data_IF_971414345035
#
_entry.id   IF_971414345035
#
_cell.length_a   1.000
_cell.length_b   1.000
_cell.length_c   1.000
_cell.angle_alpha   90.00
_cell.angle_beta   90.00
_cell.angle_gamma   90.00
#
_symmetry.space_group_name_H-M   'P 1'
#
loop_
_entity.id
_entity.type
_entity.pdbx_description
1 polymer ?
#
# COMPACT_ATOMS: atom_id res chain seq x y z
N UNK A 1 -38.60 -17.44 60.90
CA UNK A 1 -39.36 -17.91 60.06
C UNK A 1 -38.65 -18.08 59.01
N UNK A 2 -38.22 -19.15 58.68
CA UNK A 2 -38.14 -20.63 57.54
C UNK A 2 -38.41 -19.39 55.68
N UNK A 3 -37.47 -20.12 54.74
CA UNK A 3 -36.50 -21.35 54.33
C UNK A 3 -35.37 -20.97 54.04
N UNK A 4 -34.32 -21.38 53.38
CA UNK A 4 -33.98 -22.41 53.63
C UNK A 4 -33.76 -22.71 52.06
N UNK A 5 -32.78 -22.87 51.12
CA UNK A 5 -32.91 -24.10 49.76
C UNK A 5 -31.33 -23.52 48.63
N UNK A 6 -30.47 -24.42 49.24
CA UNK A 6 -30.15 -25.12 48.66
C UNK A 6 -29.71 -25.14 46.94
N UNK A 7 -28.20 -24.49 46.67
CA UNK A 7 -27.82 -25.30 45.54
C UNK A 7 -26.36 -24.97 45.41
N UNK A 8 -25.44 -26.06 46.43
CA UNK A 8 -24.41 -26.33 46.54
C UNK A 8 -24.18 -28.18 45.89
N UNK A 9 -23.71 -28.20 44.38
CA UNK A 9 -23.22 -29.64 43.89
C UNK A 9 -22.38 -29.03 42.68
N UNK A 10 -21.72 -30.39 42.08
CA UNK A 10 -20.69 -30.36 41.07
C UNK A 10 -19.45 -29.85 40.42
N UNK A 11 -18.66 -29.50 41.14
CA UNK A 11 -17.35 -29.49 40.50
C UNK A 11 -16.12 -30.57 40.65
N UNK A 12 -16.63 -32.17 40.13
CA UNK A 12 -15.72 -33.16 40.34
C UNK A 12 -14.08 -32.67 39.84
N UNK A 13 -12.99 -32.92 39.91
CA UNK A 13 -11.79 -32.97 38.87
C UNK A 13 -11.94 -34.11 38.15
N UNK A 14 -11.62 -33.73 37.06
CA UNK A 14 -10.92 -34.86 35.53
C UNK A 14 -9.39 -35.52 35.89
N UNK A 15 -9.55 -36.53 36.77
CA UNK A 15 -8.34 -37.23 36.10
C UNK A 15 -7.64 -37.38 34.99
N UNK A 16 -6.32 -36.94 35.18
CA UNK A 16 -5.36 -37.31 33.79
C UNK A 16 -5.31 -38.72 33.27
N UNK A 17 -5.44 -39.34 32.30
CA UNK A 17 -5.11 -40.74 31.91
C UNK A 17 -4.08 -40.13 30.98
N UNK A 18 -2.98 -41.05 31.25
CA UNK A 18 -1.82 -41.35 30.20
C UNK A 18 -1.27 -41.47 28.86
N UNK A 19 -0.64 -41.00 28.16
CA UNK A 19 -0.36 -40.89 26.84
C UNK A 19 -0.21 -42.67 26.56
N UNK A 20 -1.09 -42.47 25.45
CA UNK A 20 -1.36 -44.22 24.35
C UNK A 20 -0.28 -43.59 23.06
N UNK A 21 0.57 -43.62 22.62
CA UNK A 21 0.80 -43.74 21.69
C UNK A 21 0.28 -44.04 20.33
N UNK A 22 0.21 -43.80 19.08
CA UNK A 22 -0.57 -44.55 18.11
C UNK A 22 0.68 -45.39 17.60
N UNK A 23 0.23 -46.76 17.53
CA UNK A 23 1.28 -47.43 16.11
C UNK A 23 0.69 -47.60 15.23
N UNK A 24 1.41 -46.81 14.16
CA UNK A 24 1.36 -46.63 13.14
C UNK A 24 1.62 -48.47 12.19
N UNK A 25 0.46 -48.89 11.91
CA UNK A 25 0.56 -50.45 11.05
C UNK A 25 0.78 -49.96 9.34
N UNK A 26 1.96 -49.51 9.34
CA UNK A 26 2.32 -48.90 7.30
C UNK A 26 3.07 -50.37 6.77
N UNK A 27 1.94 -50.98 6.58
CA UNK A 27 2.41 -52.28 5.55
C UNK A 27 1.71 -52.84 4.51
N UNK A 28 0.65 -51.99 4.05
CA UNK A 28 -0.42 -52.09 2.77
C UNK A 28 0.05 -51.61 1.71
N UNK A 29 0.42 -49.96 2.03
CA UNK A 29 0.35 -48.91 1.24
C UNK A 29 1.40 -48.81 0.00
N UNK A 30 3.11 -49.44 0.85
CA UNK A 30 3.78 -49.25 0.38
C UNK A 30 4.28 -50.32 -1.23
N UNK A 31 3.26 -51.77 -0.92
CA UNK A 31 3.26 -52.74 -1.49
C UNK A 31 2.84 -52.48 -2.97
N UNK A 32 1.65 -51.78 -3.11
CA UNK A 32 0.77 -50.67 -4.31
C UNK A 32 0.96 -49.84 -4.90
N UNK A 33 2.29 -49.17 -4.42
CA UNK A 33 2.75 -48.17 -5.27
C UNK A 33 4.05 -48.49 -6.11
N UNK A 34 5.13 -49.37 -5.51
CA UNK A 34 6.12 -50.17 -5.67
C UNK A 34 5.57 -50.79 -7.40
N UNK A 35 4.24 -51.78 -7.04
CA UNK A 35 3.58 -52.35 -8.36
C UNK A 35 3.15 -51.45 -9.46
N UNK A 36 2.71 -50.20 -9.15
CA UNK A 36 2.47 -49.08 -10.19
C UNK A 36 3.55 -48.71 -10.71
N UNK A 37 4.48 -48.96 -10.19
CA UNK A 37 5.72 -47.74 -10.69
C UNK A 37 6.40 -49.29 -11.74
N UNK A 38 6.36 -50.40 -11.63
CA UNK A 38 7.04 -50.92 -12.41
C UNK A 38 6.21 -51.47 -13.65
N UNK A 39 4.93 -51.24 -13.45
CA UNK A 39 4.12 -51.44 -14.64
C UNK A 39 3.96 -49.99 -15.24
N UNK A 40 4.50 -48.81 -14.44
CA UNK A 40 4.95 -48.05 -15.78
C UNK A 40 6.41 -47.78 -16.36
N UNK A 41 7.24 -48.66 -15.76
CA UNK A 41 8.14 -48.83 -15.97
C UNK A 41 8.23 -49.73 -17.71
N UNK A 42 7.52 -50.63 -17.39
CA UNK A 42 7.28 -51.78 -18.42
C UNK A 42 6.73 -51.37 -19.41
N UNK A 43 5.78 -50.55 -19.54
CA UNK A 43 4.98 -49.56 -20.61
C UNK A 43 5.84 -48.59 -20.89
N UNK A 44 7.35 -48.35 -20.67
CA UNK A 44 7.88 -47.28 -21.08
C UNK A 44 9.22 -47.51 -21.62
N UNK A 45 9.28 -48.78 -21.23
CA UNK A 45 10.46 -49.60 -22.43
C UNK A 45 9.86 -50.33 -23.26
N UNK A 46 8.53 -50.38 -23.70
CA UNK A 46 7.95 -51.41 -25.18
C UNK A 46 7.88 -50.48 -25.93
N UNK A 47 7.76 -48.95 -25.71
CA UNK A 47 7.65 -48.25 -26.36
C UNK A 47 8.53 -47.35 -27.57
N UNK A 48 10.23 -48.48 -27.32
CA UNK A 48 11.55 -47.68 -27.63
C UNK A 48 11.56 -48.62 -28.65
N UNK A 49 10.72 -49.29 -29.79
CA UNK A 49 11.14 -50.25 -30.81
C UNK A 49 10.26 -49.67 -32.03
N UNK A 50 10.64 -49.00 -32.88
CA UNK A 50 10.48 -48.31 -33.80
C UNK A 50 11.02 -47.42 -34.68
N UNK A 51 12.61 -47.29 -35.06
CA UNK A 51 12.71 -46.30 -35.99
C UNK A 51 12.99 -46.98 -37.31
N UNK A 52 12.26 -45.81 -38.72
CA UNK A 52 12.50 -46.41 -39.40
C UNK A 52 13.65 -45.54 -39.83
N UNK A 53 14.69 -46.51 -40.80
CA UNK A 53 15.69 -45.51 -41.67
C UNK A 53 15.92 -44.31 -42.12
N UNK A 54 16.91 -43.92 -42.04
CA UNK A 54 17.67 -42.90 -42.68
C UNK A 54 17.16 -42.73 -44.57
N UNK A 55 16.73 -42.05 -44.98
CA UNK A 55 16.72 -41.29 -46.22
C UNK A 55 17.49 -40.31 -46.39
N UNK A 56 18.55 -39.90 -47.27
CA UNK A 56 19.02 -38.95 -47.33
C UNK A 56 18.76 -37.80 -47.74
N UNK A 57 18.80 -36.65 -47.96
CA UNK A 57 19.26 -35.55 -48.70
C UNK A 57 17.76 -34.92 -48.79
N UNK A 58 17.42 -33.91 -48.46
CA UNK A 58 16.61 -32.69 -49.05
C UNK A 58 16.84 -31.47 -48.41
N UNK A 59 17.69 -30.38 -48.86
CA UNK A 59 18.12 -29.09 -48.67
C UNK A 59 16.96 -28.12 -48.23
N UNK A 60 17.79 -27.41 -47.20
CA UNK A 60 16.85 -26.48 -46.73
C UNK A 60 15.48 -25.81 -47.45
N UNK A 61 14.31 -25.53 -47.28
CA UNK A 61 13.48 -24.84 -48.36
C UNK A 61 13.77 -23.56 -47.56
N UNK A 62 14.09 -22.80 -48.48
CA UNK A 62 14.29 -21.10 -48.77
C UNK A 62 13.00 -20.75 -47.61
N UNK A 63 13.14 -19.31 -47.34
CA UNK A 63 11.73 -18.68 -47.13
C UNK A 63 11.39 -18.50 -48.50
N UNK A 64 9.96 -18.88 -48.53
CA UNK A 64 8.87 -18.84 -48.94
C UNK A 64 8.30 -17.76 -48.95
N UNK A 65 8.81 -16.72 -49.69
CA UNK A 65 7.75 -15.43 -49.35
C UNK A 65 6.58 -16.31 -50.32
N UNK A 66 5.93 -16.10 -49.62
CA UNK A 66 4.00 -16.50 -49.98
C UNK A 66 3.67 -15.34 -51.17
N UNK A 67 3.39 -14.60 -51.93
CA UNK A 67 2.65 -13.87 -53.17
C UNK A 67 1.78 -13.25 -51.56
N UNK A 68 1.37 -12.33 -51.23
CA UNK A 68 0.04 -11.38 -50.66
C UNK A 68 -0.47 -11.31 -51.92
N UNK A 69 -1.50 -11.92 -51.69
CA UNK A 69 -2.59 -11.76 -53.29
C UNK A 69 -3.31 -10.52 -52.45
N UNK A 70 -3.11 -9.19 -53.06
CA UNK A 70 -3.26 -7.50 -52.71
C UNK A 70 -4.51 -7.60 -52.95
N UNK A 71 -5.68 -7.80 -52.22
CA UNK A 71 -7.01 -7.80 -52.96
C UNK A 71 -7.01 -6.17 -53.65
N UNK A 72 -8.14 -6.32 -54.08
CA UNK A 72 -8.75 -4.83 -55.38
C UNK A 72 -8.96 -3.99 -54.71
N UNK A 73 -7.86 -2.67 -55.10
CA UNK A 73 -7.43 -1.86 -53.93
C UNK A 73 -8.73 -0.66 -54.73
N UNK A 74 -9.15 -0.25 -53.54
CA UNK A 74 -10.19 1.54 -54.22
C UNK A 74 -9.18 2.05 -54.68
N UNK A 75 -9.49 2.63 -56.22
CA UNK A 75 -9.33 3.96 -56.88
C UNK A 75 -9.45 5.31 -56.09
N UNK A 76 -9.56 5.76 -55.27
CA UNK A 76 -9.97 7.14 -54.53
C UNK A 76 -8.06 8.35 -56.09
N UNK A 77 -9.00 9.17 -56.79
CA UNK A 77 -8.86 10.01 -57.51
C UNK A 77 -7.80 10.63 -56.44
N UNK A 78 -6.96 11.80 -56.78
CA UNK A 78 -6.68 12.71 -56.10
C UNK A 78 -7.04 13.73 -55.76
N UNK A 79 -8.27 13.69 -56.16
CA UNK A 79 -9.33 15.11 -55.90
C UNK A 79 -9.75 15.09 -55.07
N UNK A 80 -10.31 13.44 -54.89
CA UNK A 80 -10.83 13.29 -53.96
C UNK A 80 -10.40 13.15 -52.66
N UNK A 81 -9.30 12.28 -52.73
CA UNK A 81 -8.38 12.08 -51.58
C UNK A 81 -7.81 13.95 -50.36
N UNK A 82 -8.12 14.43 -51.98
CA UNK A 82 -7.53 15.87 -51.14
C UNK A 82 -8.56 16.38 -50.28
N UNK A 83 -9.98 16.12 -50.94
CA UNK A 83 -11.23 16.65 -50.30
C UNK A 83 -11.70 16.10 -49.46
N UNK A 84 -11.00 14.52 -48.70
CA UNK A 84 -11.46 14.01 -47.53
C UNK A 84 -10.45 14.23 -46.53
N UNK A 85 -9.80 15.08 -46.77
CA UNK A 85 -8.48 15.46 -45.53
C UNK A 85 -7.86 14.06 -45.32
N UNK A 86 -7.41 13.36 -45.82
CA UNK A 86 -6.48 12.02 -45.85
C UNK A 86 -5.73 12.24 -45.05
N UNK A 87 -5.09 11.97 -44.27
CA UNK A 87 -3.80 11.72 -43.52
C UNK A 87 -2.88 10.10 -43.57
N UNK A 88 -1.93 10.47 -43.71
CA UNK A 88 -1.30 9.01 -43.96
C UNK A 88 0.22 8.46 -43.13
N UNK A 89 0.40 7.35 -42.43
CA UNK A 89 1.51 7.78 -41.69
C UNK A 89 2.64 7.05 -42.65
N UNK A 90 3.95 6.06 -41.85
CA UNK A 90 4.68 5.33 -42.63
C UNK A 90 4.97 4.53 -41.45
N UNK A 91 4.89 2.94 -42.01
CA UNK A 91 4.54 1.94 -40.70
C UNK A 91 6.49 2.10 -40.36
N UNK A 92 6.92 2.40 -39.27
CA UNK A 92 8.23 2.06 -38.51
C UNK A 92 8.17 0.75 -37.91
N UNK A 93 9.47 0.68 -37.62
CA UNK A 93 9.67 -0.86 -36.68
C UNK A 93 10.35 -0.18 -35.25
N UNK A 94 9.95 -0.40 -34.29
CA UNK A 94 10.09 0.29 -32.77
C UNK A 94 9.37 -1.05 -32.07
N UNK A 95 10.36 -1.15 -30.74
CA UNK A 95 9.62 -1.85 -29.29
C UNK A 95 8.70 -0.87 -28.92
N UNK A 96 7.61 -1.93 -28.19
CA UNK A 96 6.33 -1.63 -27.74
C UNK A 96 6.29 -1.74 -25.93
N UNK A 97 6.43 -1.28 -25.30
CA UNK A 97 6.04 -1.04 -23.98
C UNK A 97 4.78 -2.00 -23.96
N UNK A 98 5.17 -2.91 -23.11
CA UNK A 98 3.97 -4.18 -22.81
C UNK A 98 3.67 -3.55 -21.67
N UNK A 99 2.32 -3.01 -21.40
CA UNK A 99 1.99 -2.55 -19.79
C UNK A 99 0.62 -3.23 -19.38
N UNK A 100 0.45 -3.32 -18.49
CA UNK A 100 -1.12 -4.26 -17.44
C UNK A 100 -1.28 -2.58 -17.07
N UNK A 101 -2.73 -2.30 -17.30
CA UNK A 101 -3.66 -1.22 -17.05
C UNK A 101 -4.24 -1.72 -15.57
N UNK A 102 -4.36 -1.10 -14.96
CA UNK A 102 -5.51 -1.09 -13.48
C UNK A 102 -5.92 -0.29 -13.30
N UNK A 103 -7.44 -0.07 -12.41
CA UNK A 103 -7.51 0.86 -11.19
C UNK A 103 -7.41 1.06 -9.96
N UNK A 104 -7.03 2.26 -9.60
CA UNK A 104 -6.86 2.18 -7.96
C UNK A 104 -7.02 3.51 -7.24
N UNK A 105 -6.91 3.25 -6.25
CA UNK A 105 -7.17 4.52 -5.35
C UNK A 105 -5.80 4.91 -4.49
N UNK A 106 -6.31 6.31 -4.55
CA UNK A 106 -5.13 7.17 -3.76
C UNK A 106 -4.99 6.47 -2.09
N UNK A 107 -4.01 6.10 -1.38
CA UNK A 107 -3.77 6.13 -0.37
C UNK A 107 -2.67 6.54 0.58
N UNK A 108 -2.55 6.71 2.02
CA UNK A 108 -1.60 7.66 2.68
C UNK A 108 -1.13 6.23 3.07
N UNK A 109 0.13 5.96 3.59
CA UNK A 109 0.80 4.39 3.83
C UNK A 109 0.34 5.20 5.49
N UNK A 110 0.54 3.92 6.64
CA UNK A 110 0.18 3.96 7.61
C UNK A 110 1.24 4.45 8.28
N UNK A 111 2.38 4.78 7.80
CA UNK A 111 3.69 5.16 8.90
C UNK A 111 3.42 7.04 8.57
N UNK A 112 2.92 7.47 7.64
CA UNK A 112 2.29 8.44 7.34
C UNK A 112 1.05 9.11 7.89
N UNK A 113 0.84 8.57 8.36
CA UNK A 113 -0.90 9.03 9.47
C UNK A 113 -0.57 8.68 10.79
N UNK A 114 -1.07 9.92 11.16
CA UNK A 114 -1.27 10.13 12.97
C UNK A 114 -2.69 10.45 13.03
N UNK A 115 -3.05 9.38 14.23
CA UNK A 115 -3.98 9.26 15.48
C UNK A 115 -3.80 10.28 16.59
N UNK A 116 -4.16 11.24 16.74
CA UNK A 116 -4.17 11.88 18.14
C UNK A 116 -4.97 12.00 18.90
N UNK A 117 -4.68 11.24 20.18
CA UNK A 117 -5.72 11.43 20.81
C UNK A 117 -5.54 12.28 22.47
N UNK A 118 -6.69 11.96 23.63
CA UNK A 118 -5.44 12.91 24.82
C UNK A 118 -5.06 12.24 25.60
N UNK A 119 -4.04 12.36 26.58
CA UNK A 119 -3.43 11.64 27.36
C UNK A 119 -4.00 11.24 28.88
N UNK A 120 -5.10 12.09 29.22
CA UNK A 120 -6.02 12.36 30.17
C UNK A 120 -7.14 12.64 30.22
N UNK A 121 -7.99 12.35 30.65
CA UNK A 121 -9.62 12.78 30.73
C UNK A 121 -9.81 14.08 31.37
N UNK A 122 -10.83 14.64 30.46
CA UNK A 122 -10.68 15.79 30.29
C UNK A 122 -12.23 16.73 30.01
N UNK A 123 -11.73 18.06 29.66
CA UNK A 123 -12.84 18.96 28.88
C UNK A 123 -11.65 19.57 28.12
N UNK A 124 -11.85 19.71 26.45
CA UNK A 124 -11.25 20.66 25.87
C UNK A 124 -10.98 22.20 25.92
N UNK A 125 -10.32 22.77 26.34
CA UNK A 125 -9.80 24.00 26.99
C UNK A 125 -9.88 24.73 25.14
N UNK A 126 -9.33 24.66 24.61
CA UNK A 126 -9.20 25.28 23.56
C UNK A 126 -8.72 24.46 22.17
N UNK A 127 -8.86 25.01 20.60
CA UNK A 127 -8.72 23.89 19.94
C UNK A 127 -8.00 25.39 18.80
N UNK A 128 -6.83 24.85 18.02
CA UNK A 128 -6.11 25.88 17.35
C UNK A 128 -6.28 25.65 16.21
N UNK A 129 -6.46 24.65 15.40
CA UNK A 129 -5.79 23.92 14.14
C UNK A 129 -7.83 23.23 13.54
N UNK A 130 -7.69 23.52 12.23
CA UNK A 130 -9.11 23.10 11.55
C UNK A 130 -8.81 22.07 10.54
N UNK A 131 -9.75 21.39 10.19
CA UNK A 131 -9.78 20.25 9.23
C UNK A 131 -8.91 21.07 8.02
N UNK A 132 -8.12 20.93 7.48
CA UNK A 132 -7.08 21.38 6.02
C UNK A 132 -6.24 22.31 6.46
N UNK A 133 -6.09 22.16 7.92
CA UNK A 133 -4.82 23.32 8.15
C UNK A 133 -3.01 22.07 8.32
N UNK A 134 -2.37 22.57 7.79
CA UNK A 134 -0.85 22.20 7.66
C UNK A 134 -0.43 22.39 8.69
N UNK A 135 0.16 20.94 10.11
CA UNK A 135 0.25 21.07 10.74
C UNK A 135 2.62 20.88 11.12
N UNK A 136 2.79 21.07 11.70
CA UNK A 136 4.40 20.57 11.56
C UNK A 136 4.57 19.66 13.09
N UNK A 137 5.41 18.65 13.53
CA UNK A 137 5.69 17.66 14.71
C UNK A 137 5.55 18.62 15.47
N UNK A 138 5.25 18.31 16.51
CA UNK A 138 5.68 19.23 17.99
C UNK A 138 4.40 20.30 18.23
N UNK A 139 3.75 20.68 16.84
CA UNK A 139 2.75 21.85 16.98
C UNK A 139 1.40 21.60 17.80
N UNK A 140 1.30 22.38 18.73
CA UNK A 140 0.31 21.94 20.19
C UNK A 140 -1.11 22.51 19.19
N UNK A 141 -2.34 21.45 19.25
CA UNK A 141 -3.55 21.54 18.35
C UNK A 141 -4.84 22.03 18.72
N UNK A 142 -4.66 21.01 20.25
CA UNK A 142 -5.54 21.93 21.48
C UNK A 142 -5.19 21.36 22.55
N UNK A 143 -5.66 21.63 23.63
CA UNK A 143 -5.28 21.89 24.95
C UNK A 143 -6.16 21.72 25.88
N UNK A 144 -6.00 20.45 27.03
CA UNK A 144 -7.12 19.46 27.67
C UNK A 144 -7.06 20.12 29.20
N UNK A 145 -7.92 20.47 29.99
CA UNK A 145 -8.03 20.97 31.24
C UNK A 145 -8.51 19.30 31.96
N UNK A 146 -7.89 19.12 33.06
CA UNK A 146 -7.95 17.78 33.69
C UNK A 146 -7.82 17.59 35.08
N UNK A 147 -8.84 17.15 35.67
CA UNK A 147 -8.67 17.22 36.86
C UNK A 147 -7.64 16.32 38.44
N UNK A 148 -7.62 15.33 37.18
CA UNK A 148 -6.33 14.03 37.65
C UNK A 148 -4.76 14.80 37.06
N UNK A 149 -4.46 15.43 36.22
CA UNK A 149 -3.90 16.12 35.89
C UNK A 149 -3.59 17.04 37.16
N UNK A 150 -4.16 18.29 37.45
CA UNK A 150 -4.37 19.29 38.55
C UNK A 150 -3.90 18.55 39.67
N UNK A 151 -4.63 17.29 39.83
CA UNK A 151 -4.45 16.54 41.29
C UNK A 151 -2.64 15.79 41.26
N UNK A 152 -2.50 15.51 40.53
CA UNK A 152 -1.14 14.88 40.21
C UNK A 152 -0.18 16.54 40.54
N UNK A 153 -0.09 17.12 39.68
CA UNK A 153 0.61 18.41 40.16
C UNK A 153 0.53 19.07 41.75
N UNK A 154 -0.36 19.17 42.11
CA UNK A 154 -0.58 18.97 44.05
C UNK A 154 -0.11 18.39 44.54
N UNK A 155 0.21 16.65 44.52
CA UNK A 155 0.82 15.71 45.02
C UNK A 155 2.28 15.71 44.81
N UNK A 156 2.76 16.65 43.72
CA UNK A 156 3.92 16.63 43.64
C UNK A 156 4.69 17.66 44.29
N UNK A 157 4.12 18.97 44.61
CA UNK A 157 3.78 20.30 45.24
C UNK A 157 4.21 19.73 46.20
N UNK A 158 3.30 18.56 47.22
CA UNK A 158 3.37 18.43 48.33
C UNK A 158 4.75 17.51 48.99
N UNK A 159 4.99 16.55 48.16
CA UNK A 159 5.67 15.62 48.49
C UNK A 159 7.60 16.38 48.10
N UNK A 160 7.11 17.38 47.10
CA UNK A 160 8.75 18.54 47.51
C UNK A 160 8.54 19.22 48.59
N UNK A 161 7.80 19.34 48.79
CA UNK A 161 7.88 20.20 50.58
C UNK A 161 8.14 19.43 51.36
N UNK A 162 7.47 17.68 51.50
CA UNK A 162 8.27 17.26 52.53
C UNK A 162 9.84 16.47 52.20
N UNK A 163 10.03 16.79 51.15
CA UNK A 163 10.98 15.69 51.04
C UNK A 163 12.32 16.29 51.86
N UNK A 164 12.56 17.86 51.68
CA UNK A 164 13.82 18.53 52.83
C UNK A 164 13.89 18.37 53.80
N UNK A 165 12.54 18.24 54.74
CA UNK A 165 12.38 17.61 55.99
C UNK A 165 12.75 16.76 56.35
N UNK A 166 12.45 15.51 55.62
CA UNK A 166 12.96 14.17 56.13
C UNK A 166 14.50 13.94 55.75
N UNK A 167 15.36 14.95 54.79
CA UNK A 167 16.94 15.12 54.59
C UNK A 167 17.00 15.70 55.64
N UNK A 168 16.63 16.57 56.37
CA UNK A 168 17.13 17.25 57.33
C UNK A 168 17.18 16.17 58.45
N UNK A 169 15.83 15.63 58.74
CA UNK A 169 15.56 14.74 59.36
C UNK A 169 16.81 13.67 59.35
N UNK A 170 17.22 12.70 58.70
CA UNK A 170 18.26 12.08 58.47
C UNK A 170 19.27 12.05 58.79
N UNK A 171 19.70 13.21 58.30
CA UNK A 171 21.09 13.78 58.21
C UNK A 171 21.05 14.64 59.72
N UNK A 172 20.35 14.71 60.73
CA UNK A 172 20.68 15.39 61.67
C UNK A 172 20.93 14.03 62.30
N UNK A 173 19.97 12.90 62.55
CA UNK A 173 19.95 11.59 63.12
C UNK A 173 21.15 10.87 62.95
N UNK A 174 21.95 11.10 61.38
CA UNK A 174 22.99 10.58 60.99
C UNK A 174 24.42 10.79 62.20
N UNK A 175 24.19 12.20 62.38
CA UNK A 175 25.22 13.15 63.39
C UNK A 175 24.82 12.60 64.59
N UNK A 176 24.08 12.49 65.54
CA UNK A 176 23.72 12.43 66.69
C UNK A 176 23.90 10.70 66.89
N UNK A 177 24.17 9.45 66.01
CA UNK A 177 24.57 8.13 66.27
C UNK A 177 26.55 8.50 66.21
N UNK A 178 26.88 9.56 65.46
CA UNK A 178 28.44 9.17 66.00
C UNK A 178 28.58 9.70 67.57
N UNK A 179 27.87 10.24 68.05
CA UNK A 179 27.94 10.85 69.80
C UNK A 179 27.20 9.75 70.67
N UNK A 180 26.93 8.47 70.26
CA UNK A 180 26.09 7.84 70.68
C UNK A 180 24.52 8.18 71.71
N UNK A 181 24.03 9.47 70.90
CA UNK A 181 22.72 10.05 71.34
C UNK A 181 21.50 9.39 70.98
N UNK A 182 21.89 8.52 69.84
CA UNK A 182 20.16 8.35 69.18
C UNK A 182 20.26 6.53 68.80
N UNK A 183 19.27 5.81 68.69
CA UNK A 183 19.47 4.12 68.18
C UNK A 183 19.72 4.32 66.74
N UNK A 184 20.61 3.07 66.43
CA UNK A 184 20.60 2.52 65.27
C UNK A 184 19.46 2.60 64.17
N UNK A 185 18.25 2.22 64.89
CA UNK A 185 17.37 1.48 64.36
C UNK A 185 16.48 3.27 63.93
N UNK A 186 16.61 4.26 64.93
CA UNK A 186 15.95 5.36 64.84
C UNK A 186 16.72 5.61 63.05
N UNK A 187 17.97 5.82 63.11
CA UNK A 187 18.75 6.26 61.71
C UNK A 187 18.33 5.52 60.88
N UNK A 188 17.92 4.45 60.98
CA UNK A 188 17.39 3.33 59.90
C UNK A 188 16.12 4.06 59.29
N UNK A 189 15.37 4.51 60.53
CA UNK A 189 13.77 4.95 59.87
C UNK A 189 14.21 5.84 59.49
N UNK A 190 14.39 7.09 59.97
CA UNK A 190 15.00 8.16 58.93
C UNK A 190 15.49 8.02 57.41
N UNK A 191 16.78 7.26 57.34
CA UNK A 191 16.68 6.83 55.81
C UNK A 191 15.74 6.38 55.34
N UNK A 192 14.88 5.71 55.89
CA UNK A 192 13.90 4.78 54.86
C UNK A 192 13.06 5.83 54.73
N UNK A 193 12.23 6.65 55.68
CA UNK A 193 11.67 7.71 55.47
C UNK A 193 12.22 8.95 54.14
N UNK A 194 13.22 9.32 54.48
CA UNK A 194 14.08 10.27 53.14
C UNK A 194 13.82 9.42 51.58
N UNK A 195 14.59 8.37 52.07
CA UNK A 195 14.12 7.40 50.63
C UNK A 195 13.30 7.22 49.74
N UNK A 196 12.38 6.97 50.79
CA UNK A 196 10.62 6.74 50.57
C UNK A 196 10.70 8.15 49.52
N UNK A 197 10.35 9.35 50.29
CA UNK A 197 9.75 10.47 49.73
C UNK A 197 10.46 10.64 48.50
N UNK A 198 11.83 10.59 48.73
CA UNK A 198 12.83 10.65 47.61
C UNK A 198 11.82 10.12 46.44
N UNK A 199 11.62 8.80 46.37
CA UNK A 199 11.36 7.84 45.23
C UNK A 199 10.34 8.45 44.73
N UNK A 200 8.76 8.92 46.00
CA UNK A 200 7.89 9.39 45.62
C UNK A 200 7.67 10.60 44.87
N UNK A 201 8.64 11.70 44.94
CA UNK A 201 8.95 12.52 44.31
C UNK A 201 9.37 12.62 42.95
N UNK A 202 10.25 11.22 42.76
CA UNK A 202 11.00 10.82 41.39
C UNK A 202 9.36 10.26 40.49
N UNK A 203 8.70 9.57 41.27
CA UNK A 203 7.65 8.59 40.28
C UNK A 203 6.64 9.70 39.83
N UNK A 204 6.24 10.95 41.00
CA UNK A 204 5.43 12.00 40.19
C UNK A 204 5.59 12.68 38.97
N UNK A 205 7.21 13.03 39.06
CA UNK A 205 7.65 13.77 37.98
C UNK A 205 7.59 12.85 36.68
N UNK A 206 8.41 11.81 37.24
CA UNK A 206 7.92 10.88 35.92
C UNK A 206 6.42 10.51 35.01
N UNK A 207 5.97 10.91 36.49
CA UNK A 207 4.30 10.50 35.63
C UNK A 207 3.79 12.00 35.11
N UNK A 208 4.49 12.94 35.41
CA UNK A 208 4.15 14.41 35.24
C UNK A 208 4.84 14.27 33.27
N UNK A 209 5.98 14.05 32.92
CA UNK A 209 6.17 14.03 31.92
C UNK A 209 6.05 12.98 31.19
N UNK A 210 5.12 11.74 31.53
CA UNK A 210 4.66 11.17 30.47
C UNK A 210 3.24 11.89 29.87
N UNK A 211 2.55 12.53 30.61
CA UNK A 211 1.00 13.42 30.54
C UNK A 211 1.98 14.84 29.65
N UNK A 212 3.09 14.76 29.94
CA UNK A 212 3.46 15.67 28.17
C UNK A 212 4.35 16.85 28.84
N UNK A 213 4.47 16.84 30.06
CA UNK A 213 4.70 18.37 30.97
C UNK A 213 6.44 18.08 30.77
N UNK A 214 7.34 19.21 30.09
CA UNK A 214 8.41 19.03 30.03
C UNK A 214 9.33 19.26 31.44
N UNK A 215 10.65 18.51 31.52
CA UNK A 215 11.22 19.19 33.03
C UNK A 215 11.69 20.41 33.15
N UNK A 216 11.90 21.41 32.21
CA UNK A 216 11.54 22.63 32.65
C UNK A 216 10.61 23.07 33.28
N UNK A 217 9.17 22.74 32.59
CA UNK A 217 7.82 23.25 33.31
C UNK A 217 7.80 22.74 34.37
N UNK A 218 8.43 21.14 34.87
CA UNK A 218 8.11 20.56 36.34
C UNK A 218 8.84 21.41 37.16
N UNK A 219 9.88 21.55 36.67
CA UNK A 219 11.13 22.75 37.76
C UNK A 219 10.73 23.90 37.92
N UNK A 220 9.92 24.84 36.70
CA UNK A 220 9.20 25.80 37.27
C UNK A 220 8.10 25.54 37.84
N UNK A 221 7.20 24.65 37.89
CA UNK A 221 6.01 24.37 38.48
C UNK A 221 6.57 24.17 40.41
N UNK A 222 7.64 23.36 40.45
CA UNK A 222 7.99 23.10 41.68
C UNK A 222 8.61 24.66 42.32
N UNK A 223 9.15 25.63 41.51
CA UNK A 223 9.51 26.91 41.91
C UNK A 223 8.68 27.82 42.47
N UNK A 224 7.75 28.20 41.44
CA UNK A 224 6.71 28.81 41.35
C UNK A 224 5.59 28.60 42.04
N UNK A 225 4.88 27.57 42.13
CA UNK A 225 4.35 26.68 42.78
C UNK A 225 2.84 26.89 42.15
N UNK A 226 3.01 27.42 40.62
CA UNK A 226 1.98 28.30 39.51
C UNK A 226 1.59 26.87 38.13
N UNK A 227 0.27 26.04 38.91
CA UNK A 227 -0.40 24.97 38.20
C UNK A 227 -0.42 25.62 36.57
N UNK A 228 -0.20 24.38 35.83
CA UNK A 228 -0.67 24.03 34.39
C UNK A 228 -1.64 23.77 34.17
N UNK A 229 -2.69 24.46 33.98
CA UNK A 229 -3.92 24.40 34.00
C UNK A 229 -4.60 23.60 32.48
N UNK A 230 -3.68 23.31 31.81
CA UNK A 230 -4.36 22.52 30.70
C UNK A 230 -2.68 22.09 29.94
N UNK A 231 -3.42 21.18 29.51
CA UNK A 231 -1.83 20.13 28.92
C UNK A 231 -2.34 19.93 27.62
N UNK A 232 -1.01 20.77 26.85
CA UNK A 232 -0.93 20.66 24.92
C UNK A 232 -1.21 19.10 24.80
N UNK A 233 -1.95 18.83 23.49
CA UNK A 233 -2.16 17.84 22.84
C UNK A 233 -1.43 18.42 21.59
N UNK A 234 -0.29 17.56 20.97
CA UNK A 234 0.59 18.03 19.88
C UNK A 234 0.71 17.03 18.70
N UNK A 235 0.49 17.41 17.66
CA UNK A 235 1.17 16.96 16.63
C UNK A 235 2.58 15.62 17.03
N UNK A 236 2.22 14.42 16.19
CA UNK A 236 2.61 13.72 16.35
C UNK A 236 4.02 13.87 14.81
N UNK A 237 3.52 14.40 13.78
CA UNK A 237 3.74 13.87 12.70
C UNK A 237 3.61 15.50 11.90
N UNK A 238 4.24 15.61 11.00
CA UNK A 238 4.07 17.38 10.02
C UNK A 238 3.21 16.64 8.75
N UNK A 239 2.13 17.70 8.98
CA UNK A 239 1.07 17.08 7.95
C UNK A 239 -0.28 17.93 7.78
N UNK A 240 -1.30 17.36 7.45
CA UNK A 240 -2.23 17.87 7.54
C UNK A 240 -3.50 17.63 7.84
N UNK A 241 -4.27 18.17 8.99
CA UNK A 241 -5.09 17.27 9.95
C UNK A 241 -6.39 17.56 8.75
N UNK A 242 -6.60 15.96 8.50
CA UNK A 242 -7.64 15.65 7.47
C UNK A 242 -9.32 15.02 8.19
N UNK A 243 -8.83 14.88 9.73
CA UNK A 243 -10.39 14.84 10.42
C UNK A 243 -9.91 15.51 12.31
N UNK A 244 -11.08 16.38 12.81
CA UNK A 244 -11.13 16.51 13.90
C UNK A 244 -12.23 16.41 14.93
N UNK A 245 -12.21 15.65 15.54
CA UNK A 245 -13.53 15.49 16.79
C UNK A 245 -13.40 16.35 17.59
N UNK A 246 -12.33 17.09 18.16
CA UNK A 246 -12.09 18.23 19.21
C UNK A 246 -12.80 19.13 18.92
N UNK A 247 -13.73 19.74 19.88
CA UNK A 247 -14.95 21.04 20.29
C UNK A 247 -14.12 21.40 21.56
N UNK A 248 -14.03 22.50 21.48
CA UNK A 248 -13.40 23.28 22.44
C UNK A 248 -14.91 23.45 23.45
N UNK A 249 -14.48 23.47 24.83
CA UNK A 249 -15.93 23.04 25.47
C UNK A 249 -16.38 21.22 25.75
N UNK A 250 -16.00 20.09 24.90
CA UNK A 250 -16.47 19.20 24.78
C UNK A 250 -15.85 18.17 26.15
N UNK A 251 -16.23 17.05 26.50
CA UNK A 251 -15.01 16.50 27.11
C UNK A 251 -14.44 15.03 26.22
N UNK A 252 -13.52 14.76 26.64
CA UNK A 252 -12.13 14.10 26.13
C UNK A 252 -12.07 12.97 27.37
N UNK A 253 -11.66 12.10 26.15
CA UNK A 253 -11.63 10.48 27.18
C UNK A 253 -10.25 9.93 26.31
N UNK A 254 -9.25 8.91 27.12
CA UNK A 254 -8.16 8.70 26.47
C UNK A 254 -8.36 7.21 25.36
N UNK A 255 -9.67 7.10 24.85
CA UNK A 255 -10.00 6.00 24.28
C UNK A 255 -10.57 6.20 22.75
N UNK A 256 -9.86 7.20 22.34
CA UNK A 256 -10.15 7.51 21.04
C UNK A 256 -9.60 9.00 20.39
N UNK A 257 -8.87 8.72 19.20
CA UNK A 257 -8.31 10.21 18.66
C UNK A 257 -9.46 11.43 18.18
N UNK A 258 -8.31 12.36 18.86
CA UNK A 258 -9.25 13.91 18.33
C UNK A 258 -9.37 14.55 17.46
N UNK A 259 -7.50 13.74 17.17
CA UNK A 259 -7.63 14.50 15.56
C UNK A 259 -7.10 12.96 14.06
N UNK A 260 -7.23 13.41 13.13
CA UNK A 260 -6.04 12.25 12.44
C UNK A 260 -5.13 13.66 11.51
N UNK A 261 -3.73 13.00 11.40
CA UNK A 261 -3.18 13.75 10.42
C UNK A 261 -2.14 12.70 9.21
N UNK A 262 -2.82 13.75 7.87
CA UNK A 262 -1.96 12.39 7.25
C UNK A 262 -1.07 13.61 6.54
N UNK A 263 0.46 12.83 6.14
CA UNK A 263 1.45 13.46 5.40
C UNK A 263 1.36 12.80 3.99
N UNK A 264 1.22 13.81 3.00
CA UNK A 264 0.66 13.57 1.48
C UNK A 264 2.18 13.74 1.05
N UNK A 265 3.54 13.90 1.56
CA UNK A 265 4.27 13.60 0.62
C UNK A 265 5.29 12.82 0.01
N UNK A 266 4.55 11.27 0.47
CA UNK A 266 4.38 10.30 -0.29
C UNK A 266 3.04 9.42 -0.55
N UNK A 267 2.83 8.87 -1.13
CA UNK A 267 1.40 8.41 -1.84
C UNK A 267 1.52 7.36 -1.85
N UNK A 268 0.47 5.87 -2.02
CA UNK A 268 0.47 4.96 -2.32
C UNK A 268 -0.62 4.87 -3.37
N UNK A 269 -1.10 4.44 -4.43
CA UNK A 269 -1.94 3.73 -5.16
C UNK A 269 -2.14 2.55 -5.41
N UNK A 270 -3.31 1.71 -4.11
CA UNK A 270 -3.78 0.45 -4.29
C UNK A 270 -4.54 0.34 -5.79
N UNK A 271 -4.06 -0.70 -5.98
CA UNK A 271 -4.63 -1.19 -7.28
C UNK A 271 -4.91 -2.51 -7.48
N UNK A 272 -5.92 -3.17 -7.83
CA UNK A 272 -6.32 -4.50 -7.76
C UNK A 272 -6.21 -5.65 -9.02
N UNK A 273 -4.95 -5.86 -9.25
CA UNK A 273 -4.27 -7.35 -10.45
C UNK A 273 -5.33 -8.14 -10.76
N UNK A 274 -5.96 -8.77 -11.53
CA UNK A 274 -6.56 -9.84 -11.47
C UNK A 274 -4.96 -10.81 -11.83
N UNK A 275 -5.80 -12.34 -11.37
CA UNK A 275 -5.06 -13.89 -11.19
C UNK A 275 -4.69 -13.93 -12.52
N UNK A 276 -5.27 -13.74 -13.54
CA UNK A 276 -4.27 -14.19 -14.72
C UNK A 276 -3.23 -12.81 -15.26
N UNK A 277 -3.24 -11.97 -14.79
CA UNK A 277 -2.37 -10.61 -15.07
C UNK A 277 -1.04 -10.87 -13.82
N UNK A 278 -0.92 -11.37 -12.51
CA UNK A 278 -0.24 -11.55 -11.43
C UNK A 278 1.55 -12.21 -11.70
N UNK A 279 1.31 -12.81 -13.27
CA UNK A 279 2.50 -13.74 -13.33
C UNK A 279 3.42 -12.77 -13.86
N UNK A 280 2.92 -11.39 -14.79
CA UNK A 280 3.83 -10.51 -15.49
C UNK A 280 4.00 -9.58 -14.20
N UNK A 281 3.47 -8.97 -13.71
CA UNK A 281 3.78 -8.18 -12.20
C UNK A 281 4.53 -8.31 -11.36
N UNK A 282 5.44 -7.51 -11.06
CA UNK A 282 6.73 -7.46 -10.10
C UNK A 282 7.00 -6.57 -9.09
N UNK A 283 6.82 -6.34 -7.77
CA UNK A 283 7.94 -5.81 -7.26
C UNK A 283 8.85 -5.08 -7.82
N UNK A 284 9.59 -3.60 -8.13
CA UNK A 284 10.14 -2.41 -8.91
C UNK A 284 9.88 -2.23 -10.01
N UNK A 285 8.92 -2.79 -10.56
CA UNK A 285 8.37 -2.24 -12.34
C UNK A 285 7.94 -0.88 -12.03
N UNK A 286 8.19 -0.21 -13.05
CA UNK A 286 7.70 1.23 -13.07
C UNK A 286 6.29 1.40 -13.24
N UNK A 287 5.47 2.33 -13.16
CA UNK A 287 4.35 2.31 -13.10
C UNK A 287 4.02 4.12 -13.72
N UNK A 288 3.23 4.08 -14.32
CA UNK A 288 3.09 5.50 -14.93
C UNK A 288 1.50 5.78 -14.20
N UNK A 289 1.09 6.53 -13.53
CA UNK A 289 -0.24 6.95 -12.82
C UNK A 289 -1.15 8.10 -13.26
N UNK A 290 -2.49 8.28 -13.64
CA UNK A 290 -3.27 9.55 -13.87
C UNK A 290 -4.03 9.21 -13.34
N UNK A 291 -4.43 10.49 -13.41
CA UNK A 291 -5.73 10.99 -11.91
C UNK A 291 -6.70 11.94 -12.99
N UNK A 292 -7.78 11.38 -12.80
CA UNK A 292 -8.96 12.45 -14.22
C UNK A 292 -9.15 13.60 -13.18
N UNK A 293 -8.85 13.97 -11.95
CA UNK A 293 -8.68 15.26 -11.48
C UNK A 293 -7.37 16.27 -12.67
N UNK A 294 -6.47 15.90 -12.94
CA UNK A 294 -5.41 16.17 -13.53
C UNK A 294 -5.59 15.91 -15.30
N UNK A 295 -6.18 15.70 -16.35
CA UNK A 295 -5.61 15.20 -17.43
C UNK A 295 -4.44 15.73 -18.15
N UNK A 296 -3.96 14.35 -18.63
CA UNK A 296 -2.27 14.72 -19.24
C UNK A 296 -1.33 14.93 -18.37
N UNK A 297 -1.50 15.10 -16.93
CA UNK A 297 -0.63 14.96 -16.08
C UNK A 297 -0.04 13.01 -15.79
N UNK A 298 0.90 12.76 -15.83
CA UNK A 298 1.31 11.44 -15.37
C UNK A 298 2.05 11.25 -14.48
N UNK A 299 2.23 11.02 -13.31
CA UNK A 299 2.87 10.52 -11.80
C UNK A 299 3.49 9.55 -12.22
N UNK A 300 4.98 9.60 -11.91
CA UNK A 300 5.91 8.19 -11.81
C UNK A 300 5.73 7.73 -10.89
N UNK A 301 5.51 6.39 -10.68
CA UNK A 301 5.77 5.57 -9.78
C UNK A 301 6.62 4.30 -10.13
N UNK A 302 6.89 3.45 -8.72
CA UNK A 302 7.14 1.83 -8.59
C UNK A 302 6.34 1.03 -8.15
N UNK A 303 6.33 -0.02 -8.48
CA UNK A 303 5.69 -1.34 -7.62
C UNK A 303 6.13 -1.33 -6.81
N UNK A 304 5.80 -1.24 -5.15
CA UNK A 304 6.31 -1.76 -4.08
C UNK A 304 5.90 -2.84 -3.71
N UNK A 305 5.23 -3.40 -3.93
CA UNK A 305 4.51 -4.72 -3.39
C UNK A 305 3.27 -5.20 -3.72
N UNK A 306 3.20 -6.80 -4.14
CA UNK A 306 1.54 -7.56 -4.05
C UNK A 306 1.50 -8.15 -3.07
N UNK A 307 0.12 -7.88 -2.51
CA UNK A 307 -0.34 -8.40 -0.85
C UNK A 307 -0.50 -10.03 -1.27
N UNK A 308 0.34 -10.88 -1.20
CA UNK A 308 0.15 -12.27 -1.00
C UNK A 308 -1.35 -13.26 -0.66
N UNK A 309 -2.70 -12.51 -1.13
CA UNK A 309 -3.62 -12.28 -0.79
C UNK A 309 -4.37 -12.20 -1.58
N UNK A 310 -5.76 -13.18 -2.24
CA UNK A 310 -6.16 -13.01 -3.71
C UNK A 310 -7.85 -12.67 -2.98
N UNK A 311 -8.52 -11.52 -3.15
CA UNK A 311 -10.18 -11.35 -3.01
C UNK A 311 -10.99 -12.37 -3.58
N UNK A 312 -11.54 -13.40 -2.86
CA UNK A 312 -11.91 -14.13 -3.22
C UNK A 312 -13.19 -13.75 -4.40
N UNK A 313 -13.94 -12.66 -4.22
CA UNK A 313 -15.40 -12.33 -4.85
C UNK A 313 -14.68 -11.73 -5.97
N UNK A 314 -13.66 -10.89 -5.86
CA UNK A 314 -13.01 -10.64 -7.64
C UNK A 314 -12.05 -10.74 -7.82
N UNK A 315 -11.38 -12.55 -7.44
CA UNK A 315 -10.54 -13.20 -7.99
C UNK A 315 -9.13 -12.04 -8.22
N UNK A 316 -8.68 -10.77 -7.08
CA UNK A 316 -7.73 -9.83 -7.74
C UNK A 316 -6.55 -10.41 -6.37
N UNK A 317 -5.63 -9.73 -6.75
CA UNK A 317 -4.62 -9.07 -5.74
C UNK A 317 -4.34 -8.06 -6.01
N UNK A 318 -3.94 -7.43 -4.25
CA UNK A 318 -3.80 -5.89 -3.99
C UNK A 318 -2.46 -5.66 -4.47
N UNK A 319 -2.36 -4.86 -5.15
CA UNK A 319 -0.87 -4.16 -5.62
C UNK A 319 -1.03 -2.55 -5.44
N UNK A 320 0.50 -2.55 -4.66
CA UNK A 320 0.43 -1.03 -4.14
C UNK A 320 2.49 -0.60 -5.35
N UNK A 321 1.30 0.63 -5.87
CA UNK A 321 2.45 1.65 -6.29
C UNK A 321 2.82 3.07 -5.34
N UNK A 322 4.00 3.18 -5.17
CA UNK A 322 4.80 3.97 -4.16
C UNK A 322 4.94 5.24 -5.59
N UNK A 323 4.45 6.62 -4.92
CA UNK A 323 4.79 8.00 -5.65
C UNK A 323 5.37 9.07 -4.69
N UNK A 324 5.86 9.76 -5.26
CA UNK A 324 6.27 11.02 -4.60
C UNK A 324 5.27 12.20 -5.13
N UNK A 325 4.88 13.14 -4.26
CA UNK A 325 3.48 13.76 -4.15
C UNK A 325 3.83 15.29 -3.59
N UNK A 326 5.41 16.01 -3.94
CA UNK A 326 5.60 17.06 -3.51
C UNK A 326 4.85 18.02 -3.24
N UNK A 327 4.35 18.23 -4.40
CA UNK A 327 2.96 19.44 -4.41
C UNK A 327 1.78 19.17 -4.22
N UNK A 328 1.22 17.92 -3.35
CA UNK A 328 0.21 17.77 -2.73
C UNK A 328 -1.19 17.72 -3.51
N UNK A 329 -0.55 17.42 -4.93
CA UNK A 329 -1.63 17.23 -6.21
C UNK A 329 -2.65 16.29 -5.95
N UNK A 330 -2.23 14.65 -5.71
CA UNK A 330 -2.97 13.26 -5.00
C UNK A 330 -3.18 13.64 -3.58
N UNK A 331 -4.43 13.57 -3.64
CA UNK A 331 -5.84 13.33 -2.62
C UNK A 331 -6.19 12.17 -1.77
N UNK A 332 -6.21 11.50 -0.69
CA UNK A 332 -7.23 10.44 -0.36
C UNK A 332 -8.20 10.33 -1.29
N UNK A 333 -8.18 8.61 -1.75
CA UNK A 333 -9.34 8.40 -2.10
C UNK A 333 -9.58 8.87 -4.04
N UNK A 334 -8.85 9.58 -4.54
CA UNK A 334 -9.04 9.66 -5.57
C UNK A 334 -8.57 8.57 -6.52
N UNK A 335 -9.47 8.48 -7.25
CA UNK A 335 -9.40 7.53 -8.70
C UNK A 335 -8.26 7.41 -8.92
N UNK A 336 -7.51 6.35 -9.47
CA UNK A 336 -6.65 6.55 -10.07
C UNK A 336 -6.14 5.09 -11.61
N UNK A 337 -5.73 5.62 -12.88
CA UNK A 337 -5.22 4.49 -13.79
C UNK A 337 -3.75 4.22 -13.98
N UNK A 338 -3.30 2.98 -13.23
CA UNK A 338 -2.00 2.83 -13.09
C UNK A 338 -1.64 1.59 -14.52
N UNK A 339 -0.83 2.26 -14.72
CA UNK A 339 -0.43 1.85 -16.44
C UNK A 339 1.11 1.01 -15.98
N UNK A 340 1.51 0.12 -15.50
CA UNK A 340 2.46 -0.78 -15.26
C UNK A 340 3.33 -1.67 -16.05
N UNK A 341 4.74 -1.14 -16.48
CA UNK A 341 6.00 -1.30 -17.47
C UNK A 341 6.32 -3.05 -16.96
N UNK A 342 5.43 -3.94 -17.51
CA UNK A 342 6.12 -4.98 -17.33
C UNK A 342 6.94 -5.99 -18.44
N UNK A 343 7.13 -5.18 -19.46
CA UNK A 343 8.35 -5.86 -20.51
C UNK A 343 7.96 -4.88 -21.86
N UNK A 344 9.04 -5.23 -22.48
CA UNK A 344 9.30 -4.71 -23.60
C UNK A 344 8.88 -5.50 -24.92
N UNK A 345 8.26 -5.58 -25.71
CA UNK A 345 7.86 -6.44 -27.19
C UNK A 345 9.69 -6.02 -27.79
N UNK A 346 10.18 -7.22 -28.33
CA UNK A 346 11.14 -7.28 -29.27
C UNK A 346 10.41 -6.14 -30.43
N UNK A 347 11.68 -5.18 -30.84
CA UNK A 347 11.59 -4.71 -31.94
C UNK A 347 10.45 -5.11 -33.50
N UNK A 348 9.14 -5.18 -33.81
CA UNK A 348 8.56 -4.89 -34.75
C UNK A 348 7.42 -4.08 -35.25
N UNK A 349 6.80 -4.45 -37.18
CA UNK A 349 6.36 -3.50 -37.81
C UNK A 349 5.13 -2.74 -36.24
N UNK A 350 5.37 -1.24 -36.70
CA UNK A 350 4.49 -0.68 -35.76
C UNK A 350 3.52 0.63 -36.61
N UNK A 351 2.25 0.73 -36.13
CA UNK A 351 1.15 1.59 -37.24
C UNK A 351 0.91 2.86 -35.71
N UNK A 352 0.17 3.70 -35.89
CA UNK A 352 -0.76 4.73 -34.88
C UNK A 352 -1.65 3.64 -34.48
N UNK A 353 -2.47 3.64 -33.91
CA UNK A 353 -3.57 2.99 -33.24
C UNK A 353 -4.56 3.99 -34.17
N UNK A 354 -4.78 5.27 -34.42
CA UNK A 354 -5.83 5.65 -35.28
C UNK A 354 -5.78 5.68 -37.06
N UNK A 355 -4.60 4.18 -36.98
CA UNK A 355 -5.13 3.60 -38.30
C UNK A 355 -5.91 2.39 -38.42
N UNK A 356 -5.99 1.81 -37.51
CA UNK A 356 -6.32 0.23 -37.37
C UNK A 356 -7.84 0.80 -37.19
N UNK A 357 -8.62 -0.31 -37.83
CA UNK A 357 -10.06 -0.51 -38.19
C UNK A 357 -10.28 -1.78 -37.50
N UNK A 358 -11.06 -1.96 -36.59
CA UNK A 358 -12.17 -3.28 -35.86
C UNK A 358 -13.46 -3.36 -35.90
N UNK A 359 -13.65 -4.59 -37.17
CA UNK A 359 -15.33 -4.58 -37.14
C UNK A 359 -15.30 -5.99 -37.39
N UNK A 360 -16.40 -6.43 -36.56
CA UNK A 360 -17.18 -7.95 -37.12
C UNK A 360 -15.67 -9.10 -36.09
N UNK A 361 -14.90 -9.14 -35.48
CA UNK A 361 -13.36 -9.36 -34.73
C UNK A 361 -12.58 -9.38 -35.43
N UNK A 362 -12.78 -8.60 -36.82
CA UNK A 362 -11.18 -8.84 -37.60
C UNK A 362 -10.48 -7.57 -37.44
N UNK A 363 -9.18 -7.27 -37.47
CA UNK A 363 -8.75 -5.81 -37.31
C UNK A 363 -8.36 -5.52 -38.59
N UNK A 364 -7.60 -4.56 -39.55
CA UNK A 364 -7.34 -4.10 -40.64
C UNK A 364 -6.76 -2.77 -40.64
N UNK A 365 -5.83 -2.58 -41.78
CA UNK A 365 -5.89 -0.84 -42.20
C UNK A 365 -6.08 -0.74 -43.51
N UNK A 366 -5.74 0.20 -43.97
CA UNK A 366 -6.00 0.86 -45.48
C UNK A 366 -4.01 0.85 -46.07
N UNK A 367 -3.69 0.41 -46.68
CA UNK A 367 -2.55 0.49 -47.00
C UNK A 367 -2.11 1.44 -48.39
N UNK A 368 -1.73 2.60 -48.66
CA UNK A 368 -1.24 2.78 -50.13
C UNK A 368 -0.40 2.15 -50.87
N UNK A 369 -0.90 2.27 -52.04
CA UNK A 369 -0.41 1.13 -53.20
C UNK A 369 -0.31 2.21 -54.75
N UNK A 370 0.59 3.42 -54.50
CA UNK A 370 0.27 4.23 -55.61
C UNK A 370 -1.01 5.39 -55.44
N UNK A 371 -1.86 5.22 -56.39
CA UNK A 371 -2.81 6.24 -55.75
C UNK A 371 -4.23 5.31 -55.86
N UNK A 372 -3.76 4.04 -55.18
CA UNK A 372 -5.08 3.12 -55.02
C UNK A 372 -4.69 2.89 -52.95
N UNK A 373 -6.02 2.31 -52.66
CA UNK A 373 -5.73 1.87 -51.02
C UNK A 373 -5.92 0.77 -50.98
N UNK A 374 -5.53 -0.07 -50.55
CA UNK A 374 -5.81 -1.50 -50.13
C UNK A 374 -6.74 -2.04 -48.90
N UNK A 375 -7.50 -2.66 -48.80
CA UNK A 375 -7.65 -3.17 -47.51
C UNK A 375 -6.85 -4.13 -47.01
N UNK A 376 -6.60 -3.98 -46.13
CA UNK A 376 -5.24 -5.10 -45.45
C UNK A 376 -5.42 -5.50 -44.27
N UNK A 377 -5.44 -6.94 -44.06
CA UNK A 377 -5.97 -7.54 -42.98
C UNK A 377 -4.96 -7.26 -41.95
N UNK A 378 -4.87 -6.88 -40.53
CA UNK A 378 -3.17 -7.37 -39.69
C UNK A 378 -3.98 -7.96 -38.38
N UNK A 379 -2.83 -9.20 -38.16
CA UNK A 379 -2.83 -9.42 -36.59
C UNK A 379 -2.23 -8.21 -35.44
N UNK A 380 -2.60 -8.03 -34.53
CA UNK A 380 -2.14 -6.90 -33.77
C UNK A 380 -1.31 -7.84 -32.62
N UNK A 381 -0.05 -8.12 -32.04
CA UNK A 381 0.38 -8.67 -30.97
C UNK A 381 0.38 -8.22 -29.60
N UNK A 382 0.81 -6.21 -29.86
CA UNK A 382 0.76 -5.59 -28.46
C UNK A 382 0.29 -3.70 -29.09
N UNK A 383 0.25 -3.42 -28.10
CA UNK A 383 -0.79 -2.06 -27.84
C UNK A 383 -0.36 -1.03 -26.76
N UNK A 384 0.39 -0.04 -26.94
CA UNK A 384 0.38 1.09 -26.39
C UNK A 384 -0.24 2.17 -26.78
N UNK A 385 -0.41 3.40 -25.86
CA UNK A 385 -1.10 4.22 -25.84
C UNK A 385 -1.19 4.70 -27.44
N UNK A 386 -0.32 4.97 -28.40
CA UNK A 386 -0.64 5.54 -29.44
C UNK A 386 -0.21 4.92 -30.93
N UNK A 387 0.23 3.53 -30.20
CA UNK A 387 0.65 2.60 -31.59
C UNK A 387 0.64 1.17 -31.06
N UNK A 388 -0.22 0.71 -32.17
CA UNK A 388 -0.17 -1.08 -32.76
C UNK A 388 1.37 -1.53 -32.76
N UNK A 389 1.92 -2.79 -32.16
CA UNK A 389 2.32 -3.94 -32.90
C UNK A 389 2.01 -4.97 -33.93
N UNK A 390 1.98 -4.53 -34.99
CA UNK A 390 1.51 -5.55 -36.04
C UNK A 390 2.71 -7.16 -36.42
N UNK A 391 1.91 -8.07 -35.98
CA UNK A 391 2.70 -9.84 -36.38
C UNK A 391 2.61 -9.99 -38.04
N UNK A 392 1.70 -9.90 -38.58
CA UNK A 392 1.09 -10.27 -39.50
C UNK A 392 0.33 -9.05 -40.90
N UNK A 393 1.02 -9.09 -41.58
CA UNK A 393 0.31 -7.94 -42.57
C UNK A 393 0.36 -6.74 -43.16
N UNK A 394 1.86 -6.31 -42.58
CA UNK A 394 2.06 -4.96 -42.93
C UNK A 394 3.93 -5.48 -42.66
N UNK A 395 4.69 -4.89 -43.31
CA UNK A 395 5.99 -4.59 -43.86
C UNK A 395 6.50 -3.12 -43.82
N UNK A 396 7.90 -3.01 -42.95
CA UNK A 396 8.04 -1.70 -42.86
C UNK A 396 8.36 -0.71 -43.78
N UNK A 397 8.05 0.43 -43.77
CA UNK A 397 7.91 1.63 -44.81
C UNK A 397 6.62 0.86 -45.82
N UNK A 398 5.45 0.42 -45.60
CA UNK A 398 4.49 0.66 -45.67
C UNK A 398 3.89 1.63 -45.29
N UNK A 399 2.50 2.41 -46.06
CA UNK A 399 1.96 3.73 -45.54
C UNK A 399 0.74 3.06 -45.76
N UNK A 400 0.44 3.53 -44.26
CA UNK A 400 -1.23 3.53 -43.99
C UNK A 400 -1.99 4.89 -43.61
N UNK A 401 -3.46 4.82 -44.10
CA UNK A 401 -4.10 5.66 -43.79
C UNK A 401 -4.68 5.87 -42.49
N UNK A 402 -4.62 7.00 -41.76
CA UNK A 402 -4.45 7.48 -39.68
C UNK A 402 -6.16 8.18 -39.91
N UNK A 403 -6.02 9.34 -41.21
CA UNK A 403 -7.48 10.00 -40.87
C UNK A 403 -8.09 10.31 -42.29
N UNK A 404 -8.99 10.19 -42.41
CA UNK A 404 -10.19 9.89 -43.11
C UNK A 404 -10.43 8.87 -43.90
N UNK A 405 -10.29 7.26 -42.64
CA UNK A 405 -10.05 5.59 -42.62
C UNK A 405 -11.63 5.20 -42.95
N UNK A 406 -12.28 6.12 -42.63
CA UNK A 406 -14.32 5.63 -42.46
C UNK A 406 -14.76 5.97 -43.87
N UNK A 407 -14.49 6.61 -44.68
CA UNK A 407 -14.41 7.38 -45.69
C UNK A 407 -13.68 6.67 -46.91
N UNK A 408 -12.32 5.79 -46.27
CA UNK A 408 -11.94 4.97 -47.69
C UNK A 408 -12.71 3.42 -47.59
N UNK A 409 -13.15 3.80 -46.45
CA UNK A 409 -14.00 2.02 -46.11
C UNK A 409 -15.18 1.89 -46.60
N UNK A 410 -16.15 3.15 -45.87
CA UNK A 410 -16.99 3.52 -46.93
C UNK A 410 -17.51 3.01 -48.33
N UNK A 411 -16.42 3.97 -48.96
CA UNK A 411 -16.40 3.84 -50.34
C UNK A 411 -15.73 2.02 -51.33
N UNK A 412 -14.65 1.29 -50.07
CA UNK A 412 -14.50 0.50 -50.69
C UNK A 412 -15.83 -0.95 -50.35
N UNK A 413 -16.79 -0.50 -49.55
CA UNK A 413 -18.03 -1.15 -49.66
C UNK A 413 -19.00 -0.94 -50.84
N UNK A 414 -18.94 -0.31 -52.09
CA UNK A 414 -19.78 0.27 -53.43
C UNK A 414 -18.77 0.11 -54.55
N UNK A 415 -17.58 -0.49 -54.55
CA UNK A 415 -17.02 -1.63 -55.17
C UNK A 415 -16.74 -2.52 -55.37
#
# INVERSE_FOLDING_TARGET
MHASGEYATLLKPRQEQPDGKPQFRALPIVAGVVIVLLLMFATYRLGKRSAPSAVAGETAPGSATMPVTIPAGVELDEAAAASISLKTAVVGSRAIARTVKLTGAVQVPPDSRAFIGSRVEGKIANVYVNVGDGVKAGQVLATVQSPEFETLQVELLRAAAELPVAEAASARLKKLIEIEAVSQKDVQNAVAQYEAKRSEVAGLRERLEILGLSKAQIENLQKTQELVRALPVSALLTGTVVNRTAVAGSPVSTSGPIFEIDNFAMVWIEGDVFEGQLSEVRPGLPAAVTVPAYPGQVFEGKVQSIIPSLDPEKRTARLRVVLSNPKGLLKLSMFATLSIIVGKEPSGVVVPIEALIEQAGSVFVFVKNGEQFAKQDVVVSARDDRYAQISWGLVPNDVVVTDGKMQVYTKSLYQ
#
